data_IF_634706719640
#
_entry.id   IF_634706719640
#
_cell.length_a   1.000
_cell.length_b   1.000
_cell.length_c   1.000
_cell.angle_alpha   90.00
_cell.angle_beta   90.00
_cell.angle_gamma   90.00
#
_symmetry.space_group_name_H-M   'P 1'
#
loop_
_entity.id
_entity.type
_entity.pdbx_description
1 polymer ?
#
# COMPACT_ATOMS: atom_id res chain seq x y z
N UNK A 1 -30.06 62.44 -37.04
CA UNK A 1 -29.21 61.82 -37.62
C UNK A 1 -28.17 62.84 -37.85
N UNK A 2 -26.74 61.96 -37.63
CA UNK A 2 -25.22 62.65 -37.72
C UNK A 2 -24.48 62.00 -37.02
N UNK A 3 -23.96 60.77 -36.53
CA UNK A 3 -22.40 60.27 -36.97
C UNK A 3 -21.54 60.53 -35.50
N UNK A 4 -21.43 59.74 -34.59
CA UNK A 4 -20.41 59.82 -33.78
C UNK A 4 -19.14 59.23 -34.35
N UNK A 5 -17.92 59.92 -34.46
CA UNK A 5 -16.65 59.58 -34.67
C UNK A 5 -16.06 58.59 -33.62
N UNK A 6 -15.46 57.41 -33.81
CA UNK A 6 -14.40 56.41 -32.75
C UNK A 6 -13.41 57.01 -33.05
N UNK A 7 -12.63 57.74 -32.38
CA UNK A 7 -11.38 58.33 -32.85
C UNK A 7 -10.09 57.18 -31.86
N UNK A 8 -9.45 56.71 -32.33
CA UNK A 8 -7.85 56.86 -31.57
C UNK A 8 -7.92 55.52 -30.90
N UNK A 9 -7.16 54.37 -31.59
CA UNK A 9 -6.28 53.51 -30.76
C UNK A 9 -4.82 54.11 -30.51
N UNK A 10 -4.21 54.46 -29.58
CA UNK A 10 -2.95 55.38 -29.34
C UNK A 10 -2.40 53.98 -28.78
N UNK A 11 -1.09 53.56 -29.65
CA UNK A 11 0.15 52.37 -29.30
C UNK A 11 0.93 53.01 -28.68
N UNK A 12 0.37 52.73 -26.98
CA UNK A 12 1.92 53.11 -25.90
C UNK A 12 2.87 52.12 -26.48
N UNK A 13 4.08 52.60 -26.92
CA UNK A 13 5.30 51.84 -27.24
C UNK A 13 5.70 52.48 -25.85
N UNK A 14 6.24 51.39 -25.20
CA UNK A 14 6.75 50.98 -23.74
C UNK A 14 8.41 50.88 -23.52
N UNK A 15 8.93 51.99 -22.90
CA UNK A 15 10.80 52.32 -23.46
C UNK A 15 11.46 51.02 -22.96
N UNK A 16 12.29 50.21 -23.63
CA UNK A 16 12.62 49.55 -23.82
C UNK A 16 12.74 48.53 -22.39
N UNK A 17 13.96 49.71 -21.57
CA UNK A 17 14.67 49.70 -20.11
C UNK A 17 13.09 48.97 -19.42
N UNK A 18 11.44 49.12 -19.96
CA UNK A 18 10.86 48.65 -18.87
C UNK A 18 10.73 47.30 -19.32
N UNK A 19 10.83 46.84 -20.36
CA UNK A 19 10.48 45.68 -21.41
C UNK A 19 11.59 44.54 -20.44
N UNK A 20 12.84 44.96 -20.59
CA UNK A 20 14.14 44.26 -19.58
C UNK A 20 14.08 44.42 -18.22
N UNK A 21 13.53 45.37 -17.64
CA UNK A 21 13.41 44.79 -16.52
C UNK A 21 12.83 43.69 -15.73
N UNK A 22 11.07 44.18 -16.68
CA UNK A 22 9.90 43.01 -16.72
C UNK A 22 10.63 41.37 -16.54
N UNK A 23 11.88 41.44 -17.68
CA UNK A 23 12.05 39.98 -18.31
C UNK A 23 13.15 39.57 -17.37
N UNK A 24 13.74 40.52 -16.51
CA UNK A 24 14.76 40.06 -15.58
C UNK A 24 13.96 40.09 -14.42
N UNK A 25 12.61 40.50 -14.17
CA UNK A 25 12.22 40.02 -12.93
C UNK A 25 11.33 38.31 -13.03
N UNK A 26 10.95 38.33 -14.34
CA UNK A 26 10.76 37.51 -14.88
C UNK A 26 11.57 36.15 -14.64
N UNK A 27 12.54 35.94 -15.52
CA UNK A 27 13.68 35.24 -15.64
C UNK A 27 13.94 35.11 -14.02
N UNK A 28 14.20 35.47 -13.07
CA UNK A 28 14.50 35.72 -11.61
C UNK A 28 13.49 35.08 -10.84
N UNK A 29 12.20 35.13 -11.18
CA UNK A 29 10.94 34.22 -10.15
C UNK A 29 11.30 33.01 -10.79
N UNK A 30 11.10 32.55 -12.00
CA UNK A 30 11.39 31.44 -12.81
C UNK A 30 12.56 30.27 -12.20
N UNK A 31 13.58 30.92 -12.47
CA UNK A 31 14.74 30.36 -11.77
C UNK A 31 14.42 30.29 -10.26
N UNK A 32 13.73 30.70 -9.56
CA UNK A 32 13.70 30.57 -7.86
C UNK A 32 12.82 29.20 -7.80
N UNK A 33 11.29 29.46 -8.40
CA UNK A 33 11.05 28.23 -8.79
C UNK A 33 11.11 27.04 -9.18
N UNK A 34 11.97 27.32 -10.36
CA UNK A 34 12.67 25.85 -10.45
C UNK A 34 13.60 25.39 -9.67
N UNK A 35 14.33 25.68 -8.42
CA UNK A 35 14.61 25.93 -7.50
C UNK A 35 14.09 24.93 -6.11
N UNK A 36 13.09 25.07 -6.07
CA UNK A 36 12.19 24.84 -5.10
C UNK A 36 11.10 23.31 -5.68
N UNK A 37 11.36 23.52 -6.69
CA UNK A 37 10.03 22.61 -7.13
C UNK A 37 8.89 22.36 -6.81
N UNK A 38 8.39 23.99 -6.72
CA UNK A 38 7.02 24.21 -6.57
C UNK A 38 6.49 25.16 -7.45
N UNK A 39 5.64 23.48 -8.14
CA UNK A 39 4.18 24.67 -9.03
C UNK A 39 3.43 25.09 -8.88
N UNK A 40 2.82 26.00 -9.32
CA UNK A 40 2.41 26.83 -9.07
C UNK A 40 1.16 26.66 -8.65
N UNK A 41 0.52 26.37 -7.61
CA UNK A 41 -0.95 26.25 -7.19
C UNK A 41 -1.82 27.25 -7.74
N UNK A 42 -2.85 27.11 -8.42
CA UNK A 42 -4.16 28.08 -8.83
C UNK A 42 -4.51 28.83 -7.58
N UNK A 43 -5.03 29.87 -7.19
CA UNK A 43 -5.25 30.20 -6.19
C UNK A 43 -7.13 29.99 -5.60
N UNK A 44 -7.12 29.81 -4.34
CA UNK A 44 -8.25 29.09 -3.93
C UNK A 44 -9.08 30.43 -3.20
N UNK A 45 -10.16 30.53 -3.97
CA UNK A 45 -11.56 31.50 -4.04
C UNK A 45 -12.71 30.44 -3.54
N UNK A 46 -13.23 30.71 -2.16
CA UNK A 46 -13.83 30.23 -1.59
C UNK A 46 -15.15 29.49 -1.90
N UNK A 47 -16.34 29.29 -1.29
CA UNK A 47 -16.43 29.42 0.08
C UNK A 47 -17.11 28.18 0.52
N UNK A 48 -16.94 28.53 2.56
CA UNK A 48 -17.72 27.82 3.50
C UNK A 48 -19.47 27.12 3.28
N UNK A 49 -19.17 25.55 3.02
CA UNK A 49 -20.04 24.84 3.51
C UNK A 49 -20.59 24.44 4.83
N UNK A 50 -20.83 24.93 5.72
CA UNK A 50 -21.26 24.68 6.79
C UNK A 50 -22.50 23.07 6.44
N UNK A 51 -21.77 22.09 7.38
CA UNK A 51 -22.42 21.02 6.96
C UNK A 51 -23.65 21.49 8.38
N UNK A 52 -25.03 21.25 8.14
CA UNK A 52 -25.76 21.40 8.94
C UNK A 52 -25.75 19.90 10.02
N UNK A 53 -26.08 20.47 11.37
CA UNK A 53 -26.15 19.41 12.18
C UNK A 53 -28.01 19.35 12.31
N UNK A 54 -27.73 17.89 12.11
CA UNK A 54 -28.81 16.61 11.88
C UNK A 54 -29.29 16.72 13.75
N UNK A 55 -29.99 17.06 14.28
CA UNK A 55 -31.17 16.83 15.14
C UNK A 55 -31.34 15.54 15.59
N UNK A 56 -31.66 15.48 16.80
CA UNK A 56 -31.80 13.70 17.43
C UNK A 56 -33.48 13.89 17.19
N UNK A 57 -33.84 13.37 16.30
CA UNK A 57 -35.27 12.43 16.21
C UNK A 57 -35.68 12.05 14.94
N UNK A 58 -35.98 10.24 14.91
CA UNK A 58 -36.78 10.06 13.98
C UNK A 58 -36.64 8.31 14.25
N UNK A 59 -38.37 8.29 15.34
CA UNK A 59 -38.43 6.90 15.19
C UNK A 59 -39.13 6.58 14.03
N UNK A 60 -38.38 5.07 13.69
CA UNK A 60 -38.75 4.06 13.26
C UNK A 60 -39.62 3.19 13.22
N UNK A 61 -41.03 3.17 12.34
CA UNK A 61 -41.64 2.15 12.54
C UNK A 61 -41.61 0.85 12.18
N UNK A 62 -41.49 0.13 13.00
CA UNK A 62 -41.27 -1.60 12.88
C UNK A 62 -42.80 -1.82 12.03
N UNK A 63 -43.00 -2.22 10.27
CA UNK A 63 -43.94 -3.13 9.72
C UNK A 63 -42.95 -4.52 9.18
N UNK A 64 -43.69 -5.07 10.11
CA UNK A 64 -43.25 -7.22 10.01
C UNK A 64 -44.35 -7.16 8.78
N UNK A 65 -43.41 -7.62 7.99
CA UNK A 65 -44.03 -8.28 6.91
C UNK A 65 -44.16 -9.96 7.01
N UNK A 66 -44.69 -10.45 7.27
CA UNK A 66 -44.97 -11.97 7.78
C UNK A 66 -45.61 -12.99 6.55
N UNK A 67 -44.83 -13.00 5.67
CA UNK A 67 -45.08 -13.95 4.10
C UNK A 67 -43.87 -13.76 2.75
N UNK A 68 -42.77 -14.20 3.39
CA UNK A 68 -41.96 -14.75 2.23
C UNK A 68 -41.54 -16.49 2.12
N UNK A 69 -42.16 -17.10 1.91
CA UNK A 69 -42.15 -18.62 1.60
C UNK A 69 -41.28 -18.46 0.55
N UNK A 70 -40.09 -18.91 0.70
CA UNK A 70 -38.77 -19.34 -0.26
C UNK A 70 -38.87 -20.64 -0.11
N UNK A 71 -39.63 -21.35 -0.98
CA UNK A 71 -39.51 -22.57 -1.30
C UNK A 71 -38.27 -22.51 -2.57
N UNK A 72 -37.16 -23.09 -2.59
CA UNK A 72 -36.35 -24.08 -3.50
C UNK A 72 -35.20 -24.66 -3.48
N UNK A 73 -35.68 -26.26 -3.34
CA UNK A 73 -35.01 -27.04 -3.33
C UNK A 73 -34.47 -27.38 -4.40
N UNK A 74 -32.83 -27.09 -4.67
CA UNK A 74 -32.02 -27.64 -5.37
C UNK A 74 -31.00 -28.83 -4.94
N UNK A 75 -31.14 -29.98 -5.82
CA UNK A 75 -30.10 -30.75 -6.25
C UNK A 75 -29.01 -30.87 -5.14
N UNK A 76 -29.06 -31.93 -4.11
CA UNK A 76 -27.34 -32.07 -3.43
C UNK A 76 -26.86 -32.82 -4.58
N UNK A 77 -25.26 -31.86 -4.86
CA UNK A 77 -24.33 -32.26 -5.50
C UNK A 77 -23.25 -32.68 -4.63
N UNK A 78 -23.11 -34.23 -4.46
CA UNK A 78 -22.34 -35.13 -3.72
C UNK A 78 -20.94 -34.98 -4.76
N UNK A 79 -20.40 -34.34 -4.88
CA UNK A 79 -19.35 -34.15 -5.34
C UNK A 79 -17.81 -33.95 -4.33
N UNK A 80 -16.81 -35.08 -3.78
CA UNK A 80 -16.19 -35.26 -3.14
C UNK A 80 -15.38 -33.78 -3.76
N UNK A 81 -15.27 -33.06 -2.88
CA UNK A 81 -14.28 -31.70 -2.51
C UNK A 81 -12.93 -32.06 -2.97
N UNK A 82 -12.25 -32.07 -3.99
CA UNK A 82 -10.57 -32.04 -3.88
C UNK A 82 -10.44 -30.75 -3.50
N UNK A 83 -9.55 -30.52 -2.60
CA UNK A 83 -8.72 -29.49 -2.16
C UNK A 83 -8.56 -28.52 -3.76
N UNK A 84 -8.95 -28.40 -4.35
CA UNK A 84 -8.03 -27.34 -5.64
C UNK A 84 -7.21 -25.87 -4.66
N UNK A 85 -6.40 -26.25 -4.25
CA UNK A 85 -6.06 -25.01 -3.73
C UNK A 85 -5.72 -24.71 -4.30
N UNK A 86 -5.91 -22.97 -3.93
CA UNK A 86 -5.67 -21.44 -4.17
C UNK A 86 -5.16 -21.06 -5.48
N UNK A 87 -5.91 -21.22 -7.34
CA UNK A 87 -5.18 -20.42 -7.84
C UNK A 87 -5.34 -19.07 -7.82
N UNK A 88 -4.01 -18.66 -8.23
CA UNK A 88 -3.98 -17.31 -8.05
C UNK A 88 -4.83 -16.93 -9.51
N UNK A 89 -5.43 -16.16 -9.48
CA UNK A 89 -6.11 -15.37 -10.72
C UNK A 89 -5.34 -15.48 -11.94
N UNK A 90 -6.08 -15.72 -12.83
CA UNK A 90 -5.71 -15.94 -14.25
C UNK A 90 -6.07 -15.17 -15.39
N UNK A 91 -5.10 -14.10 -15.84
CA UNK A 91 -5.70 -13.10 -17.18
C UNK A 91 -6.23 -11.74 -16.56
N UNK A 92 -6.19 -11.55 -14.83
CA UNK A 92 -6.80 -10.98 -13.81
C UNK A 92 -6.07 -10.06 -13.64
N UNK A 93 -6.52 -8.61 -12.98
CA UNK A 93 -5.75 -7.36 -12.56
C UNK A 93 -5.32 -7.52 -11.37
N UNK A 94 -3.74 -7.16 -10.86
CA UNK A 94 -3.13 -7.56 -9.85
C UNK A 94 -3.08 -6.17 -8.99
N UNK A 95 -3.06 -6.17 -8.37
CA UNK A 95 -2.03 -4.70 -7.53
C UNK A 95 -0.97 -5.04 -6.16
N UNK A 96 -0.10 -4.49 -6.67
CA UNK A 96 1.26 -5.01 -5.66
C UNK A 96 1.51 -3.70 -5.33
N UNK A 97 1.48 -3.44 -4.07
CA UNK A 97 1.60 -1.94 -3.23
C UNK A 97 3.16 -2.33 -2.56
N UNK A 98 4.07 -1.37 -2.51
CA UNK A 98 5.34 -1.38 -1.77
C UNK A 98 5.21 -0.63 -0.57
N UNK A 99 5.47 -0.85 0.08
CA UNK A 99 4.91 -0.01 1.58
C UNK A 99 6.52 0.23 2.46
N UNK A 100 6.47 1.23 3.36
CA UNK A 100 7.76 1.43 4.31
C UNK A 100 8.72 2.43 3.77
N UNK A 101 10.14 1.98 4.36
CA UNK A 101 11.13 2.71 4.38
C UNK A 101 12.20 1.57 3.87
N UNK A 102 12.85 2.37 2.19
CA UNK A 102 13.62 1.85 1.51
C UNK A 102 14.96 1.91 2.39
N UNK A 103 16.08 0.61 1.94
CA UNK A 103 17.78 0.88 2.65
C UNK A 103 17.66 1.02 3.87
N UNK A 104 16.80 0.08 4.87
CA UNK A 104 16.77 -0.28 5.95
C UNK A 104 18.34 -0.72 6.62
N UNK A 105 18.59 -0.68 7.45
CA UNK A 105 20.27 -1.22 7.57
C UNK A 105 19.46 -1.93 9.05
N UNK A 106 20.20 -3.58 9.53
CA UNK A 106 19.69 -3.29 11.16
C UNK A 106 20.49 -2.58 12.10
N UNK A 107 19.42 -2.15 13.00
CA UNK A 107 19.71 -1.36 13.70
C UNK A 107 21.12 -1.99 14.64
N UNK A 108 22.57 -1.83 14.60
CA UNK A 108 23.42 -1.85 15.31
C UNK A 108 22.78 -1.34 17.44
N UNK A 109 22.21 -0.10 16.86
CA UNK A 109 21.62 0.42 18.18
C UNK A 109 20.60 0.65 18.80
N UNK A 110 20.21 0.54 19.71
CA UNK A 110 19.00 0.67 20.34
C UNK A 110 18.05 1.32 19.91
N UNK A 111 16.54 1.28 19.34
CA UNK A 111 15.87 2.28 19.07
C UNK A 111 15.83 3.73 19.41
N UNK A 112 16.30 4.04 20.81
CA UNK A 112 16.20 4.71 21.71
C UNK A 112 17.21 5.97 20.83
N UNK A 113 18.06 5.18 20.34
CA UNK A 113 19.68 5.80 20.00
C UNK A 113 19.10 6.09 18.19
N UNK A 114 18.55 5.43 17.73
CA UNK A 114 18.35 5.94 16.11
C UNK A 114 16.66 7.04 15.85
N UNK A 115 16.50 7.12 17.04
CA UNK A 115 15.24 8.37 16.97
C UNK A 115 15.52 9.30 15.99
N UNK A 116 16.47 9.64 15.69
CA UNK A 116 16.66 10.68 14.13
C UNK A 116 17.12 10.16 13.17
N UNK A 117 17.44 8.58 12.66
CA UNK A 117 18.11 8.24 11.85
C UNK A 117 17.46 6.56 10.76
N UNK A 118 16.40 6.77 11.53
CA UNK A 118 15.67 5.61 10.73
C UNK A 118 15.29 5.65 9.34
N UNK A 119 16.23 6.48 8.50
CA UNK A 119 16.07 6.75 6.58
C UNK A 119 17.01 6.10 6.28
N UNK A 120 16.98 5.09 5.41
CA UNK A 120 17.72 5.06 4.37
C UNK A 120 19.40 5.23 4.09
N UNK A 121 19.97 4.06 4.93
CA UNK A 121 21.73 3.64 4.74
C UNK A 121 22.01 3.75 4.20
N UNK A 122 22.99 4.03 3.11
CA UNK A 122 23.58 3.29 1.87
C UNK A 122 24.12 1.88 1.75
N UNK A 123 24.31 1.54 3.04
CA UNK A 123 24.66 0.36 3.46
C UNK A 123 23.69 -0.81 3.09
N UNK A 124 22.25 -0.07 3.55
CA UNK A 124 21.23 -1.00 2.83
C UNK A 124 21.01 -1.51 1.32
N UNK A 125 21.91 -0.66 0.58
CA UNK A 125 21.31 -0.23 -0.81
C UNK A 125 21.55 -1.43 -1.74
N UNK A 126 22.43 -2.39 -1.55
CA UNK A 126 23.01 -3.83 -2.44
C UNK A 126 21.69 -4.74 -2.07
N UNK A 127 21.32 -4.83 -0.15
CA UNK A 127 19.82 -5.39 -0.39
C UNK A 127 18.93 -4.74 -0.76
N UNK A 128 18.59 -3.65 -0.68
CA UNK A 128 17.45 -3.04 -1.38
C UNK A 128 17.18 -3.33 -2.67
N UNK A 129 18.04 -3.30 -3.74
CA UNK A 129 18.56 -3.68 -5.11
C UNK A 129 18.40 -5.34 -5.15
N UNK A 130 18.86 -6.56 -4.60
CA UNK A 130 18.48 -7.79 -4.11
C UNK A 130 16.97 -8.00 -3.82
N UNK A 131 16.14 -7.11 -3.06
CA UNK A 131 15.09 -7.50 -2.59
C UNK A 131 14.20 -7.16 -4.10
N UNK A 132 14.39 -6.03 -4.78
CA UNK A 132 13.80 -5.13 -5.48
C UNK A 132 13.66 -6.34 -6.96
N UNK A 133 14.92 -6.80 -6.79
CA UNK A 133 14.98 -7.82 -7.97
C UNK A 133 14.00 -9.09 -7.88
N UNK A 134 14.07 -9.43 -6.78
CA UNK A 134 13.79 -10.57 -6.14
C UNK A 134 12.07 -10.63 -6.14
N UNK A 135 11.72 -9.45 -6.14
CA UNK A 135 10.09 -9.32 -6.27
C UNK A 135 9.67 -9.32 -7.61
N UNK A 136 10.59 -8.76 -8.54
CA UNK A 136 10.44 -9.10 -9.69
C UNK A 136 10.48 -10.46 -10.08
N UNK A 137 11.54 -11.07 -9.88
CA UNK A 137 11.75 -12.40 -10.46
C UNK A 137 10.24 -13.22 -10.14
N UNK A 138 9.99 -13.16 -8.63
CA UNK A 138 9.33 -14.32 -7.43
C UNK A 138 8.07 -13.98 -7.42
N UNK A 139 7.59 -12.57 -7.84
CA UNK A 139 6.16 -11.83 -7.43
C UNK A 139 5.63 -11.63 -8.89
N UNK A 140 6.22 -10.57 -9.25
CA UNK A 140 5.51 -10.20 -10.27
C UNK A 140 5.64 -10.47 -11.65
N UNK A 141 6.75 -11.30 -12.04
CA UNK A 141 6.86 -11.94 -13.65
C UNK A 141 5.85 -13.04 -13.19
N UNK A 142 5.89 -13.99 -12.09
CA UNK A 142 4.82 -15.38 -12.20
C UNK A 142 3.61 -14.71 -12.24
N UNK A 143 3.41 -13.50 -12.12
CA UNK A 143 1.83 -13.16 -12.22
C UNK A 143 1.64 -12.99 -13.76
N UNK A 144 2.47 -12.09 -13.58
CA UNK A 144 2.33 -11.70 -15.21
C UNK A 144 2.18 -13.14 -16.55
N UNK A 145 3.08 -14.01 -15.89
CA UNK A 145 3.23 -15.51 -16.84
C UNK A 145 1.78 -15.95 -17.43
N UNK A 146 1.22 -15.68 -16.05
CA UNK A 146 -0.48 -16.91 -16.45
C UNK A 146 -1.40 -15.37 -16.57
N UNK A 147 -0.94 -14.24 -18.10
CA UNK A 147 -1.40 -13.24 -18.20
C UNK A 147 -2.30 -12.10 -17.63
N UNK A 148 -1.53 -12.47 -16.05
CA UNK A 148 -2.42 -11.57 -15.18
C UNK A 148 -1.53 -9.85 -15.75
N UNK A 149 -2.23 -9.08 -15.43
CA UNK A 149 -1.84 -7.23 -15.63
C UNK A 149 -1.91 -7.30 -14.02
N UNK A 150 -0.51 -6.55 -13.75
CA UNK A 150 0.14 -5.99 -12.55
C UNK A 150 0.43 -5.25 -12.54
N UNK A 151 -0.28 -4.27 -11.76
CA UNK A 151 0.05 -2.60 -11.70
C UNK A 151 1.12 -2.58 -10.09
N UNK A 152 2.35 -1.54 -10.18
CA UNK A 152 3.06 -1.85 -9.25
C UNK A 152 2.82 -0.36 -8.99
N UNK A 153 2.55 -0.31 -7.23
CA UNK A 153 2.42 1.25 -6.77
C UNK A 153 3.49 1.28 -5.38
N UNK A 154 4.78 2.00 -5.57
CA UNK A 154 5.70 2.12 -4.73
C UNK A 154 5.80 3.38 -4.01
N UNK A 155 5.65 3.17 -3.04
CA UNK A 155 5.61 4.32 -1.63
C UNK A 155 7.10 4.09 -0.91
N UNK A 156 7.71 5.02 -0.96
CA UNK A 156 8.69 5.30 0.23
C UNK A 156 8.97 6.95 1.03
N UNK A 157 9.56 6.43 1.88
CA UNK A 157 9.56 6.95 3.10
C UNK A 157 11.18 8.30 2.19
N UNK A 158 11.21 10.03 2.40
CA UNK A 158 12.05 10.42 2.10
C UNK A 158 13.43 10.33 2.44
N UNK A 159 14.16 9.95 1.77
CA UNK A 159 15.26 9.36 1.70
C UNK A 159 16.39 10.64 1.11
N UNK A 160 17.61 10.90 2.10
CA UNK A 160 18.18 12.01 1.45
C UNK A 160 19.25 11.48 0.35
N UNK A 161 19.62 10.33 0.05
CA UNK A 161 20.25 9.58 -0.92
C UNK A 161 19.72 9.12 -2.28
N UNK A 162 18.75 10.58 -2.89
CA UNK A 162 17.93 10.49 -4.14
C UNK A 162 19.01 9.90 -5.31
N UNK A 163 20.37 9.84 -5.35
CA UNK A 163 20.46 9.04 -6.21
C UNK A 163 20.28 7.45 -6.26
N UNK A 164 20.06 6.74 -5.22
CA UNK A 164 20.49 5.59 -4.42
C UNK A 164 18.92 5.04 -4.90
N UNK A 165 17.91 5.87 -4.34
CA UNK A 165 16.41 5.46 -4.95
C UNK A 165 16.10 5.53 -6.29
N UNK A 166 16.64 6.26 -6.65
CA UNK A 166 16.34 6.45 -8.34
C UNK A 166 16.91 5.03 -8.72
N UNK A 167 17.80 4.27 -8.43
CA UNK A 167 18.70 3.62 -8.96
C UNK A 167 17.82 2.17 -8.87
N UNK A 168 17.02 2.19 -7.60
CA UNK A 168 15.94 0.89 -7.22
C UNK A 168 14.61 1.31 -8.18
N UNK A 169 14.33 2.67 -8.21
CA UNK A 169 13.20 2.84 -9.11
C UNK A 169 13.38 2.66 -10.21
N UNK A 170 14.86 2.46 -10.96
CA UNK A 170 15.07 1.78 -12.28
C UNK A 170 14.48 0.59 -12.84
N UNK A 171 14.50 -0.60 -11.41
CA UNK A 171 14.30 -1.58 -11.45
C UNK A 171 12.99 -1.86 -11.80
N UNK A 172 12.03 -0.41 -11.26
CA UNK A 172 10.46 -0.98 -11.01
C UNK A 172 9.58 -0.30 -12.59
N UNK A 173 10.78 1.15 -12.83
CA UNK A 173 10.28 1.38 -14.08
C UNK A 173 10.75 1.06 -15.13
N UNK A 174 11.72 -0.41 -15.29
CA UNK A 174 10.80 -1.13 -16.23
C UNK A 174 9.85 -2.23 -16.40
N UNK A 175 9.38 -2.31 -15.66
CA UNK A 175 7.64 -2.82 -15.58
C UNK A 175 6.63 -1.04 -15.84
N UNK A 176 6.21 -1.49 -16.61
CA UNK A 176 5.42 -0.52 -17.50
C UNK A 176 4.87 0.01 -17.02
N UNK A 177 3.59 -0.79 -15.51
CA UNK A 177 2.63 0.03 -14.59
C UNK A 177 3.25 0.42 -13.38
N UNK A 178 4.25 0.34 -13.10
CA UNK A 178 4.94 1.38 -11.99
C UNK A 178 4.31 2.63 -12.28
N UNK A 179 3.84 3.15 -10.46
CA UNK A 179 3.78 4.04 -10.11
C UNK A 179 4.55 4.50 -8.66
N UNK A 180 5.36 5.55 -8.97
CA UNK A 180 6.15 5.78 -7.72
C UNK A 180 5.36 7.16 -7.24
N UNK A 181 4.73 6.47 -5.53
CA UNK A 181 3.54 7.66 -5.09
C UNK A 181 4.67 7.86 -3.67
N UNK A 182 5.05 9.33 -3.99
CA UNK A 182 5.60 10.10 -3.00
C UNK A 182 5.28 10.14 -1.42
N UNK A 183 5.91 10.11 -0.54
CA UNK A 183 5.66 10.20 0.89
C UNK A 183 4.88 11.17 0.82
N UNK A 184 3.63 11.13 1.63
CA UNK A 184 2.87 12.33 2.04
C UNK A 184 3.89 13.21 3.48
N UNK A 185 3.98 14.51 3.36
CA UNK A 185 4.47 15.10 4.00
C UNK A 185 3.39 15.21 5.30
N UNK A 186 1.74 15.26 5.08
CA UNK A 186 1.02 15.28 5.96
C UNK A 186 0.81 13.97 6.38
N UNK A 187 1.31 12.80 6.10
CA UNK A 187 1.29 11.62 6.99
C UNK A 187 2.22 11.57 7.86
N UNK A 188 1.29 11.47 9.29
CA UNK A 188 2.25 11.57 10.55
C UNK A 188 2.83 10.58 10.71
N UNK A 189 3.04 8.93 10.01
CA UNK A 189 3.76 7.76 10.47
C UNK A 189 3.44 7.05 9.25
N UNK A 190 3.88 6.04 9.00
CA UNK A 190 4.02 4.53 8.00
C UNK A 190 2.36 4.18 7.82
N UNK A 191 1.54 3.98 8.41
CA UNK A 191 -0.31 3.73 8.52
C UNK A 191 -0.64 4.42 7.71
N UNK A 192 -0.60 5.96 8.36
CA UNK A 192 -1.48 6.86 7.51
C UNK A 192 -0.95 7.26 5.76
N UNK A 193 0.28 6.89 5.46
CA UNK A 193 1.15 6.97 4.26
C UNK A 193 0.67 5.59 3.00
N UNK A 194 0.42 4.69 3.81
CA UNK A 194 0.07 3.47 3.27
C UNK A 194 -1.19 3.68 3.32
N UNK A 195 -2.28 3.85 4.22
CA UNK A 195 -3.64 4.38 3.96
C UNK A 195 -3.79 5.07 2.66
N UNK A 196 -3.22 6.79 2.41
CA UNK A 196 -3.28 7.39 1.36
C UNK A 196 -2.78 7.15 -0.20
N UNK A 197 -1.96 5.66 -0.05
CA UNK A 197 -1.81 5.36 -1.24
C UNK A 197 -2.82 4.25 -1.51
N UNK A 198 -3.21 3.39 -0.65
CA UNK A 198 -4.74 2.73 -0.83
C UNK A 198 -5.89 3.46 -1.52
N UNK A 199 -6.00 4.39 -1.10
CA UNK A 199 -6.75 5.55 -1.54
C UNK A 199 -6.84 5.85 -3.00
N UNK A 200 -5.85 5.73 -3.08
CA UNK A 200 -5.53 6.02 -4.43
C UNK A 200 -5.22 5.07 -5.53
N UNK A 201 -4.50 3.62 -4.78
CA UNK A 201 -5.43 2.33 -5.47
C UNK A 201 -6.82 2.38 -6.05
N UNK A 202 -7.81 2.56 -4.86
CA UNK A 202 -9.42 2.33 -4.92
C UNK A 202 -9.42 3.48 -5.88
N UNK A 203 -9.19 4.55 -6.12
CA UNK A 203 -9.57 5.73 -7.47
C UNK A 203 -9.22 5.26 -8.49
N UNK A 204 -8.07 4.07 -8.91
CA UNK A 204 -7.60 3.64 -9.65
C UNK A 204 -8.11 2.28 -10.27
N UNK A 205 -9.08 1.79 -8.94
CA UNK A 205 -10.03 0.58 -9.30
C UNK A 205 -10.85 1.15 -10.11
N UNK A 206 -11.60 2.41 -9.67
CA UNK A 206 -12.66 3.01 -9.99
C UNK A 206 -12.84 2.96 -11.43
N UNK A 207 -11.59 3.70 -12.28
CA UNK A 207 -11.80 3.93 -13.52
C UNK A 207 -10.83 3.31 -14.44
N UNK A 208 -10.33 2.21 -13.73
CA UNK A 208 -9.90 0.98 -14.69
C UNK A 208 -10.03 0.22 -14.54
N UNK A 209 -11.51 -0.31 -13.72
CA UNK A 209 -11.55 -1.69 -13.29
C UNK A 209 -11.04 -2.09 -11.99
N UNK A 210 -11.90 -2.95 -11.66
CA UNK A 210 -11.81 -3.81 -9.96
C UNK A 210 -10.26 -4.53 -10.00
N UNK A 211 -9.41 -4.74 -9.16
CA UNK A 211 -8.68 -5.42 -8.94
C UNK A 211 -8.90 -6.93 -8.73
N UNK A 212 -8.31 -7.97 -9.03
CA UNK A 212 -8.67 -9.76 -8.78
C UNK A 212 -7.85 -10.08 -7.24
N UNK A 213 -6.50 -9.81 -7.38
CA UNK A 213 -6.10 -9.50 -5.98
C UNK A 213 -5.23 -8.20 -5.87
N UNK A 214 -4.71 -8.34 -4.44
CA UNK A 214 -4.22 -7.13 -3.91
C UNK A 214 -2.67 -7.87 -3.11
N UNK A 215 -1.97 -7.76 -3.68
CA UNK A 215 -0.41 -8.09 -2.22
C UNK A 215 0.17 -6.71 -1.85
N UNK A 216 0.17 -6.21 -0.54
CA UNK A 216 1.66 -5.28 -0.21
C UNK A 216 2.26 -6.00 0.64
N UNK A 217 3.79 -5.48 0.57
CA UNK A 217 4.50 -5.90 1.13
C UNK A 217 5.42 -4.70 1.06
N UNK A 218 6.61 -4.98 2.22
CA UNK A 218 7.77 -4.05 2.45
C UNK A 218 8.58 -4.32 1.14
N UNK A 219 9.10 -3.10 1.10
CA UNK A 219 10.65 -3.14 0.50
C UNK A 219 11.80 -3.85 0.55
N UNK A 220 11.80 -4.18 1.65
CA UNK A 220 13.13 -5.13 2.23
C UNK A 220 12.99 -6.31 2.78
N UNK A 221 11.56 -6.83 1.37
CA UNK A 221 12.26 -8.41 1.72
C UNK A 221 12.66 -8.98 0.56
N UNK A 222 13.73 -9.88 0.57
CA UNK A 222 14.01 -10.74 -0.54
C UNK A 222 13.26 -11.83 -0.66
N UNK A 223 12.73 -12.80 -2.25
CA UNK A 223 11.80 -13.09 -2.01
C UNK A 223 12.43 -14.50 -2.68
N UNK A 224 12.66 -16.01 -1.80
CA UNK A 224 13.40 -16.96 -2.35
C UNK A 224 12.24 -17.67 -3.45
N UNK A 225 10.94 -18.09 -3.17
CA UNK A 225 10.38 -18.47 -3.65
C UNK A 225 8.98 -17.94 -4.56
N UNK A 226 8.81 -18.48 -5.75
CA UNK A 226 7.76 -17.91 -6.50
C UNK A 226 6.39 -17.86 -6.13
N UNK A 227 5.42 -17.07 -6.07
CA UNK A 227 4.25 -16.66 -5.54
C UNK A 227 2.82 -17.63 -5.89
N UNK A 228 3.54 -18.47 -6.89
CA UNK A 228 2.54 -19.61 -7.43
C UNK A 228 3.16 -21.27 -6.96
N UNK A 229 4.34 -20.71 -5.87
CA UNK A 229 4.80 -22.24 -5.38
C UNK A 229 4.14 -22.19 -3.83
N UNK A 230 3.74 -21.20 -3.17
CA UNK A 230 2.86 -21.09 -2.07
C UNK A 230 1.78 -21.91 -1.38
N UNK A 231 2.37 -22.67 -0.13
CA UNK A 231 1.43 -24.09 -0.17
C UNK A 231 0.33 -23.62 0.31
N UNK A 232 0.49 -22.23 1.38
CA UNK A 232 -0.59 -21.98 2.18
C UNK A 232 -1.60 -20.62 1.63
N UNK A 233 -1.07 -20.11 0.56
CA UNK A 233 -1.59 -18.68 0.37
C UNK A 233 -3.36 -19.13 -0.23
N UNK A 234 -4.21 -18.44 0.11
CA UNK A 234 -5.83 -18.56 -0.32
C UNK A 234 -6.10 -17.23 -0.81
N UNK A 235 -6.00 -16.61 -2.00
CA UNK A 235 -5.86 -15.75 -2.64
C UNK A 235 -7.56 -14.99 -2.25
N UNK A 236 -8.52 -15.67 -1.81
CA UNK A 236 -10.09 -15.58 -1.51
C UNK A 236 -10.12 -14.68 -0.30
N UNK A 237 -8.83 -14.84 0.70
CA UNK A 237 -8.79 -14.85 1.97
C UNK A 237 -8.23 -13.73 2.15
N UNK A 238 -7.77 -12.75 3.16
CA UNK A 238 -7.47 -11.88 3.85
C UNK A 238 -6.30 -12.69 3.97
N UNK A 239 -5.08 -12.42 3.55
CA UNK A 239 -3.70 -13.57 4.32
C UNK A 239 -2.66 -12.16 4.87
N UNK A 240 -1.98 -13.09 6.26
CA UNK A 240 -0.79 -12.41 6.63
C UNK A 240 0.51 -13.50 5.88
N UNK A 241 1.87 -12.65 6.26
CA UNK A 241 2.78 -13.51 5.80
C UNK A 241 2.40 -15.28 6.71
N UNK A 242 3.03 -15.13 7.87
CA UNK A 242 2.92 -16.27 8.90
C UNK A 242 2.08 -15.85 10.16
N UNK A 243 1.56 -16.45 10.95
CA UNK A 243 1.47 -16.56 12.57
C UNK A 243 3.27 -15.89 12.83
N UNK A 244 3.35 -15.13 13.60
CA UNK A 244 4.00 -14.29 14.54
C UNK A 244 5.14 -15.97 15.10
N UNK A 245 6.16 -15.66 15.93
CA UNK A 245 7.32 -16.33 16.03
C UNK A 245 6.83 -16.61 17.31
N UNK A 246 6.48 -18.20 17.70
CA UNK A 246 6.23 -18.70 18.70
C UNK A 246 6.27 -18.09 20.17
N UNK A 247 7.48 -17.04 20.48
CA UNK A 247 7.91 -17.14 21.12
C UNK A 247 7.43 -15.21 21.96
N UNK A 248 6.92 -14.69 20.56
CA UNK A 248 5.85 -13.27 20.95
C UNK A 248 4.61 -13.37 20.71
N UNK A 249 4.37 -14.89 21.51
CA UNK A 249 2.69 -14.97 22.17
C UNK A 249 3.02 -14.71 23.62
N UNK A 250 3.04 -14.04 24.20
CA UNK A 250 2.82 -13.68 25.73
C UNK A 250 1.72 -14.11 26.40
N UNK A 251 0.30 -14.37 25.62
CA UNK A 251 -0.63 -14.81 25.83
C UNK A 251 -1.59 -15.61 24.87
N UNK A 252 -1.72 -16.69 24.49
CA UNK A 252 -2.82 -17.54 23.60
C UNK A 252 -4.22 -17.35 23.93
N UNK A 253 -4.99 -16.56 23.02
CA UNK A 253 -6.23 -16.50 23.55
C UNK A 253 -6.85 -17.82 23.74
N UNK A 254 -8.06 -17.34 24.32
CA UNK A 254 -8.92 -18.99 25.03
C UNK A 254 -9.03 -20.05 24.00
N UNK A 255 -8.82 -20.11 22.86
CA UNK A 255 -9.34 -20.27 20.96
C UNK A 255 -7.51 -20.99 21.03
N UNK A 256 -7.01 -20.85 21.67
CA UNK A 256 -5.74 -21.15 21.78
C UNK A 256 -4.63 -20.73 20.61
N UNK A 257 -5.24 -19.10 19.88
CA UNK A 257 -4.26 -19.43 18.85
C UNK A 257 -3.85 -17.77 18.96
N UNK A 258 -2.72 -17.73 18.42
CA UNK A 258 -1.76 -16.66 18.55
C UNK A 258 -2.34 -15.55 17.70
N UNK A 259 -3.32 -14.43 17.85
CA UNK A 259 -4.12 -13.67 16.68
C UNK A 259 -2.46 -12.44 16.52
N UNK A 260 -1.32 -12.79 16.22
CA UNK A 260 -0.72 -11.92 15.49
C UNK A 260 -0.23 -12.57 13.91
N UNK A 261 0.22 -11.50 12.95
CA UNK A 261 0.03 -11.73 11.70
C UNK A 261 1.44 -11.25 11.81
N UNK A 262 2.24 -11.70 10.84
CA UNK A 262 3.64 -10.66 10.63
C UNK A 262 3.23 -10.21 8.98
N UNK A 263 4.07 -8.95 8.90
CA UNK A 263 3.27 -7.41 8.67
C UNK A 263 4.03 -7.62 6.76
N UNK A 264 4.99 -8.41 6.53
CA UNK A 264 6.06 -8.59 5.81
C UNK A 264 5.16 -8.57 4.58
N UNK A 265 3.96 -8.94 4.47
CA UNK A 265 3.14 -9.39 3.17
C UNK A 265 1.64 -9.52 3.51
N UNK A 266 0.80 -9.18 3.27
CA UNK A 266 -0.78 -8.80 3.03
C UNK A 266 -1.15 -9.54 1.86
N UNK A 267 -2.32 -10.28 1.12
CA UNK A 267 -2.47 -10.31 0.53
C UNK A 267 -4.07 -10.33 0.53
N UNK A 268 -5.10 -9.73 -0.73
CA UNK A 268 -6.32 -10.14 -0.62
C UNK A 268 -7.07 -9.90 -1.45
N UNK A 269 -8.22 -10.45 -1.58
CA UNK A 269 -9.11 -10.06 -3.19
C UNK A 269 -9.12 -8.57 -3.17
N UNK A 270 -9.40 -8.18 -4.53
CA UNK A 270 -9.62 -6.86 -4.68
C UNK A 270 -10.74 -5.99 -4.68
N UNK A 271 -12.04 -7.09 -3.96
CA UNK A 271 -13.11 -6.69 -3.57
C UNK A 271 -13.09 -5.88 -2.38
N UNK A 272 -12.22 -6.46 -1.52
CA UNK A 272 -11.94 -6.11 -0.21
C UNK A 272 -11.06 -4.50 0.19
N UNK A 273 -10.54 -4.07 -0.99
CA UNK A 273 -9.65 -3.10 -0.98
C UNK A 273 -10.44 -1.60 -0.54
N UNK A 274 -11.55 -1.48 -0.20
CA UNK A 274 -12.43 -0.73 -0.02
C UNK A 274 -12.54 -0.59 1.27
N UNK A 275 -13.09 -1.44 1.75
CA UNK A 275 -13.58 -1.81 3.04
C UNK A 275 -11.91 -1.90 3.98
N UNK A 276 -10.62 -2.75 3.51
CA UNK A 276 -9.57 -2.16 4.10
C UNK A 276 -9.25 -0.98 4.51
N UNK A 277 -9.58 -0.11 3.83
CA UNK A 277 -8.92 1.27 3.22
C UNK A 277 -9.89 2.17 4.46
N UNK A 278 -10.91 1.67 4.68
CA UNK A 278 -12.32 2.64 5.48
C UNK A 278 -11.80 1.92 6.92
N UNK A 279 -11.34 0.80 7.18
CA UNK A 279 -11.13 0.34 8.48
C UNK A 279 -10.51 1.30 9.51
N UNK A 280 -10.97 1.29 10.66
CA UNK A 280 -9.92 2.48 11.51
C UNK A 280 -8.49 1.89 12.43
N UNK A 281 -7.96 0.54 11.48
CA UNK A 281 -7.19 -0.36 12.36
C UNK A 281 -5.62 0.55 12.01
N UNK A 282 -5.83 1.95 11.35
CA UNK A 282 -4.40 2.19 11.35
C UNK A 282 -4.08 3.08 12.44
N UNK A 283 -4.63 2.96 13.41
CA UNK A 283 -3.63 3.63 14.85
C UNK A 283 -3.49 2.76 15.57
N UNK A 284 -2.89 2.60 15.90
CA UNK A 284 -1.54 1.88 16.68
C UNK A 284 -1.85 0.80 17.61
N UNK A 285 -2.84 0.30 16.19
CA UNK A 285 -3.74 -1.15 17.34
C UNK A 285 -2.85 -2.28 16.27
N UNK A 286 -1.87 -3.55 17.17
CA UNK A 286 -1.26 -4.70 17.37
C UNK A 286 -2.40 -5.56 16.08
N UNK A 287 -1.74 -6.11 15.11
CA UNK A 287 -1.96 -6.82 13.97
C UNK A 287 -3.45 -7.86 14.25
N UNK A 288 -3.68 -7.84 15.54
CA UNK A 288 -4.83 -8.51 16.70
C UNK A 288 -5.78 -8.03 16.17
N UNK A 289 -5.88 -6.83 16.50
CA UNK A 289 -7.30 -6.23 16.18
C UNK A 289 -7.85 -6.29 15.16
N UNK A 290 -6.63 -5.96 14.01
CA UNK A 290 -7.03 -6.00 12.67
C UNK A 290 -7.90 -7.14 12.06
N UNK A 291 -6.98 -8.72 12.66
CA UNK A 291 -7.68 -9.71 12.57
C UNK A 291 -9.03 -10.10 12.78
N UNK A 292 -9.14 -9.82 14.10
CA UNK A 292 -10.58 -9.48 14.71
C UNK A 292 -11.77 -8.84 14.16
N UNK A 293 -11.07 -7.92 13.50
CA UNK A 293 -12.48 -6.78 13.03
C UNK A 293 -12.53 -7.27 11.84
N UNK A 294 -12.01 -8.26 10.92
CA UNK A 294 -11.70 -8.68 9.84
C UNK A 294 -12.89 -9.95 10.00
N UNK A 295 -12.92 -10.77 10.99
CA UNK A 295 -13.37 -11.78 11.31
C UNK A 295 -14.88 -11.11 11.44
N UNK A 296 -15.20 -10.43 12.65
CA UNK A 296 -16.02 -9.36 12.81
C UNK A 296 -17.13 -9.13 11.66
N UNK A 297 -16.53 -8.62 10.13
CA UNK A 297 -17.40 -8.45 9.22
C UNK A 297 -17.28 -9.86 8.28
N UNK A 298 -17.05 -11.00 8.48
CA UNK A 298 -17.48 -11.93 7.49
C UNK A 298 -16.21 -12.21 6.56
N UNK A 299 -14.84 -11.38 7.02
CA UNK A 299 -13.61 -12.02 6.18
C UNK A 299 -13.03 -12.62 6.89
N UNK A 300 -12.58 -13.43 6.30
CA UNK A 300 -12.00 -15.38 6.36
C UNK A 300 -10.46 -14.59 6.51
N UNK A 301 -9.41 -14.96 7.53
CA UNK A 301 -7.94 -14.73 7.75
C UNK A 301 -7.61 -15.96 7.33
N UNK A 302 -6.12 -15.83 6.65
CA UNK A 302 -5.67 -17.08 6.51
C UNK A 302 -4.00 -16.33 6.63
N UNK A 303 -2.98 -17.44 6.26
CA UNK A 303 -1.47 -17.07 5.81
C UNK A 303 -0.90 -17.24 4.42
N UNK A 304 -0.46 -16.74 3.87
CA UNK A 304 0.32 -16.80 2.65
C UNK A 304 1.54 -17.93 2.40
N UNK A 305 2.23 -18.17 3.55
CA UNK A 305 3.29 -18.75 3.72
C UNK A 305 3.51 -20.28 4.11
N UNK A 306 2.65 -20.46 5.61
CA UNK A 306 2.45 -21.39 6.09
C UNK A 306 1.45 -21.40 6.50
N UNK A 307 0.47 -22.58 6.75
CA UNK A 307 -0.74 -22.85 7.20
C UNK A 307 -0.13 -23.66 8.55
N UNK A 308 1.06 -24.07 9.08
CA UNK A 308 1.59 -24.95 10.18
C UNK A 308 2.20 -23.93 11.10
N UNK A 309 1.74 -23.91 12.24
CA UNK A 309 2.46 -22.83 13.25
C UNK A 309 3.75 -23.78 13.94
N UNK A 310 3.28 -24.93 14.06
CA UNK A 310 4.51 -25.78 14.31
C UNK A 310 5.74 -26.06 13.54
N UNK A 311 5.69 -25.87 12.18
CA UNK A 311 6.98 -25.84 11.31
C UNK A 311 7.65 -24.43 12.07
N UNK A 312 6.80 -23.61 12.72
CA UNK A 312 7.33 -22.22 13.13
C UNK A 312 8.53 -22.28 14.56
N UNK A 313 8.03 -24.08 15.05
CA UNK A 313 8.65 -23.97 16.33
C UNK A 313 9.61 -23.72 16.65
N UNK A 314 10.60 -23.79 18.04
CA UNK A 314 11.67 -23.30 18.80
C UNK A 314 13.19 -23.40 17.36
N UNK A 315 13.60 -22.82 16.71
CA UNK A 315 14.66 -22.92 16.38
C UNK A 315 14.46 -23.08 14.58
N UNK A 316 13.22 -22.86 14.05
CA UNK A 316 13.42 -23.19 12.30
C UNK A 316 13.60 -21.83 11.84
N UNK A 317 14.70 -21.87 11.07
CA UNK A 317 14.71 -21.49 9.87
C UNK A 317 13.54 -21.77 8.80
N UNK A 318 12.40 -21.49 9.63
CA UNK A 318 11.10 -21.66 8.13
C UNK A 318 10.98 -20.85 7.42
N UNK A 319 10.54 -19.10 7.61
CA UNK A 319 10.65 -18.07 7.46
C UNK A 319 11.95 -17.99 5.80
N UNK A 320 13.21 -18.07 6.48
CA UNK A 320 14.29 -18.66 5.45
C UNK A 320 13.92 -19.18 4.08
N UNK A 321 13.47 -20.11 4.02
CA UNK A 321 13.01 -21.10 2.61
C UNK A 321 11.91 -19.82 1.70
N UNK A 322 11.37 -18.86 2.50
CA UNK A 322 10.05 -18.21 1.68
C UNK A 322 10.86 -16.38 1.44
N UNK A 323 11.13 -16.37 2.48
CA UNK A 323 11.70 -14.81 2.28
C UNK A 323 12.88 -14.86 3.17
N UNK A 324 13.76 -13.23 2.86
CA UNK A 324 14.68 -13.20 3.86
C UNK A 324 14.44 -11.36 4.43
N UNK A 325 14.64 -11.36 5.82
CA UNK A 325 14.11 -10.38 6.41
C UNK A 325 15.42 -9.77 6.76
N UNK A 326 16.02 -8.86 6.83
CA UNK A 326 17.43 -8.22 7.49
C UNK A 326 17.26 -7.37 8.92
N UNK A 327 16.29 -7.14 9.08
CA UNK A 327 15.57 -6.39 10.38
C UNK A 327 15.67 -7.09 11.61
N UNK A 328 16.04 -8.44 11.71
CA UNK A 328 15.56 -9.25 12.83
C UNK A 328 16.83 -9.38 13.11
N UNK A 329 17.22 -8.75 14.70
CA UNK A 329 18.29 -9.22 15.16
C UNK A 329 18.67 -10.17 15.26
N UNK A 330 19.75 -10.91 14.99
CA UNK A 330 19.81 -12.39 15.93
C UNK A 330 21.00 -11.53 17.06
N UNK A 331 19.90 -11.38 18.57
CA UNK A 331 20.32 -11.18 19.56
C UNK A 331 21.30 -12.12 20.18
N UNK A 332 22.54 -12.59 19.42
CA UNK A 332 23.55 -13.51 19.27
C UNK A 332 24.51 -13.18 19.72
N UNK A 333 24.52 -12.44 20.56
CA UNK A 333 25.43 -12.57 21.89
C UNK A 333 25.44 -13.99 22.65
N UNK A 334 25.89 -15.30 21.70
CA UNK A 334 26.10 -16.24 22.31
C UNK A 334 27.44 -16.57 22.15
N UNK A 335 28.82 -16.16 22.64
CA UNK A 335 29.65 -16.66 23.10
C UNK A 335 30.46 -16.47 24.63
#
# INVERSE_FOLDING_TARGET
MRRSRLSGQGSIALPLSVLLLAWRTLAATALRAHRHGLDPMPPADGPDSALPVAGPDSTLPVVADPNATLSASGPSSTHPAARTNSTLPVGGRILVVLRGEAMRTPHTKSWREVSGQLGCDKAGYDRQVAASKSLMANIVKPLESIRNRVDLLVTNYPCKEGQLIESIYSIYAAHRQTSIEPFQKRARNQAENMKWVLQRAVRRASLQGPYDLIIITRHDVIWRRRIDEWPALDVRKFNYASPCEARTCHAPFPDGMCECGNDLIHTMPGHMLDTFVKMPLWRHTKILNASRAYRQVGVDVGYALTDDPEEIGEGVRAPNQYYEVYCSLDDGDGD
#
